data_IF_026912821008
#
_entry.id   IF_026912821008
#
_cell.length_a   1.000
_cell.length_b   1.000
_cell.length_c   1.000
_cell.angle_alpha   90.00
_cell.angle_beta   90.00
_cell.angle_gamma   90.00
#
_symmetry.space_group_name_H-M   'P 1'
#
loop_
_entity.id
_entity.type
_entity.pdbx_description
1 polymer ?
#
# COMPACT_ATOMS: atom_id res chain seq x y z
N UNK A 1 -9.39 15.01 23.91
CA UNK A 1 -8.40 15.90 22.86
C UNK A 1 -7.33 14.79 22.61
N UNK A 2 -7.04 14.56 21.44
CA UNK A 2 -5.68 13.95 21.12
C UNK A 2 -4.52 14.89 20.85
N UNK A 3 -3.32 14.64 21.33
CA UNK A 3 -1.87 15.67 21.38
C UNK A 3 -2.04 15.81 19.89
N UNK A 4 -2.17 17.06 19.21
CA UNK A 4 -1.94 17.76 17.71
C UNK A 4 -0.64 17.69 17.60
N UNK A 5 0.50 17.41 18.78
CA UNK A 5 1.98 17.93 18.96
C UNK A 5 2.61 16.79 18.71
N UNK A 6 2.24 15.47 18.83
CA UNK A 6 2.88 14.41 18.94
C UNK A 6 3.98 14.38 17.79
N UNK A 7 5.20 14.63 17.73
CA UNK A 7 6.22 14.93 17.44
C UNK A 7 6.71 13.57 16.84
N UNK A 8 6.13 12.82 17.19
CA UNK A 8 6.62 11.38 17.20
C UNK A 8 5.94 10.79 15.25
N UNK A 9 7.01 10.11 14.95
CA UNK A 9 6.24 9.70 13.46
C UNK A 9 5.26 8.41 13.70
N UNK A 10 4.23 8.46 13.18
CA UNK A 10 2.89 7.55 13.19
C UNK A 10 2.84 6.77 11.67
N UNK A 11 1.74 5.37 12.26
CA UNK A 11 1.12 4.70 10.86
C UNK A 11 0.16 5.24 10.78
N UNK A 12 -0.47 5.30 9.45
CA UNK A 12 -2.08 5.92 9.05
C UNK A 12 -1.96 4.52 8.39
N UNK A 13 -3.27 4.04 9.00
CA UNK A 13 -4.12 3.20 8.21
C UNK A 13 -5.06 3.49 7.25
N UNK A 14 -4.91 3.13 5.96
CA UNK A 14 -6.54 3.45 5.02
C UNK A 14 -6.87 2.71 4.68
N UNK A 15 -8.10 2.88 4.01
CA UNK A 15 -8.89 1.66 3.02
C UNK A 15 -8.92 1.97 1.49
N UNK A 16 -8.72 1.31 1.02
CA UNK A 16 -8.82 1.47 -0.62
C UNK A 16 -9.83 1.44 -0.74
N UNK A 17 -10.30 2.37 -1.70
CA UNK A 17 -11.95 2.38 -2.26
C UNK A 17 -12.12 1.94 -3.63
N UNK A 18 -11.29 0.77 -4.08
CA UNK A 18 -11.09 -0.28 -5.07
C UNK A 18 -11.65 -1.88 -4.12
N UNK A 19 -11.24 -1.91 -2.94
CA UNK A 19 -11.34 -3.28 -2.26
C UNK A 19 -12.79 -3.18 -1.79
N UNK A 20 -13.64 -2.12 -1.62
CA UNK A 20 -15.07 -1.88 -1.51
C UNK A 20 -15.76 -2.01 -2.65
N UNK A 21 -15.28 -2.36 -4.01
CA UNK A 21 -16.11 -2.42 -4.94
C UNK A 21 -16.74 -4.32 -4.71
N UNK A 22 -17.70 -4.19 -5.22
CA UNK A 22 -18.29 -5.75 -4.68
C UNK A 22 -18.69 -6.62 -3.70
N UNK A 23 -18.51 -5.63 -2.42
CA UNK A 23 -18.31 -6.75 -1.04
C UNK A 23 -20.20 -6.71 -0.92
N UNK A 24 -20.28 -7.62 0.05
CA UNK A 24 -21.83 -8.11 -0.18
C UNK A 24 -22.00 -7.29 1.23
N UNK A 25 -21.57 -6.62 1.98
CA UNK A 25 -22.30 -5.66 2.87
C UNK A 25 -22.46 -4.43 2.36
N UNK A 26 -22.48 -3.92 1.33
CA UNK A 26 -22.99 -2.96 0.55
C UNK A 26 -23.84 -3.08 -0.35
N UNK A 27 -24.65 -4.26 -0.39
CA UNK A 27 -25.90 -4.88 -1.32
C UNK A 27 -26.77 -3.88 -1.67
N UNK A 28 -26.98 -3.55 -0.61
CA UNK A 28 -28.49 -3.21 0.05
C UNK A 28 -27.98 -1.63 -0.27
N UNK A 29 -27.37 -0.99 -0.33
CA UNK A 29 -26.79 0.30 -0.72
C UNK A 29 -26.44 0.86 -1.79
N UNK A 30 -26.27 0.07 -2.92
CA UNK A 30 -25.64 -0.26 -3.97
C UNK A 30 -27.12 0.52 -5.27
N UNK A 31 -28.12 0.38 -4.65
CA UNK A 31 -29.19 1.23 -5.55
C UNK A 31 -29.15 2.80 -5.80
N UNK A 32 -28.92 3.33 -4.58
CA UNK A 32 -28.40 4.77 -4.34
C UNK A 32 -26.89 5.04 -4.16
N UNK A 33 -26.22 5.51 -5.04
CA UNK A 33 -25.01 6.10 -5.02
C UNK A 33 -24.47 6.90 -4.13
N UNK A 34 -25.51 7.84 -3.39
CA UNK A 34 -25.39 8.61 -2.35
C UNK A 34 -25.20 8.33 -0.89
N UNK A 35 -26.12 7.41 -1.05
CA UNK A 35 -26.28 6.15 0.15
C UNK A 35 -25.11 5.26 0.18
N UNK A 36 -24.80 4.72 -0.60
CA UNK A 36 -23.39 3.80 -0.97
C UNK A 36 -22.09 4.51 -0.23
N UNK A 37 -22.13 5.97 -1.01
CA UNK A 37 -20.83 6.55 -0.71
C UNK A 37 -20.75 6.92 0.86
N UNK A 38 -21.84 7.63 1.50
CA UNK A 38 -22.13 7.71 3.31
C UNK A 38 -21.98 6.58 3.65
N UNK A 39 -22.45 5.44 3.33
CA UNK A 39 -22.31 3.99 4.40
C UNK A 39 -20.78 3.51 3.80
N UNK A 40 -20.17 3.56 3.12
CA UNK A 40 -18.77 3.44 3.07
C UNK A 40 -18.04 4.01 3.74
N UNK A 41 -17.97 5.33 3.22
CA UNK A 41 -17.30 5.97 4.27
C UNK A 41 -17.80 5.89 6.08
N UNK A 42 -18.79 5.53 6.38
CA UNK A 42 -19.05 5.60 7.50
C UNK A 42 -18.63 4.42 8.40
N UNK A 43 -18.79 3.05 7.59
CA UNK A 43 -18.26 2.21 8.11
C UNK A 43 -16.80 2.09 7.95
N UNK A 44 -15.68 2.65 6.99
CA UNK A 44 -14.65 3.05 7.00
C UNK A 44 -14.06 3.79 8.29
N UNK A 45 -14.81 4.86 8.97
CA UNK A 45 -14.41 5.83 9.69
C UNK A 45 -14.62 4.59 11.24
N UNK A 46 -16.15 4.29 11.62
CA UNK A 46 -16.84 3.45 12.50
C UNK A 46 -15.71 2.17 12.86
N UNK A 47 -14.68 1.19 11.38
CA UNK A 47 -14.05 0.53 11.84
C UNK A 47 -12.80 1.26 12.62
N UNK A 48 -12.38 2.61 12.73
CA UNK A 48 -10.55 3.30 12.78
C UNK A 48 -9.75 3.45 11.88
N UNK A 49 -10.11 3.27 10.98
CA UNK A 49 -9.22 3.53 9.51
C UNK A 49 -9.40 4.72 9.89
N UNK A 50 -7.91 5.72 9.28
CA UNK A 50 -7.82 7.20 9.06
C UNK A 50 -7.69 8.07 8.05
N UNK A 51 -8.49 7.07 7.23
CA UNK A 51 -8.71 7.62 5.85
C UNK A 51 -8.73 6.37 4.42
N UNK A 52 -9.16 6.94 3.21
CA UNK A 52 -9.04 5.86 2.05
C UNK A 52 -8.14 6.47 1.23
N UNK A 53 -7.72 5.68 0.61
CA UNK A 53 -7.10 5.63 -0.67
C UNK A 53 -8.03 5.55 -1.90
N UNK A 54 -7.66 6.68 -2.97
CA UNK A 54 -8.82 6.83 -4.05
C UNK A 54 -7.67 6.15 -5.42
N UNK A 55 -8.73 5.94 -6.25
CA UNK A 55 -8.19 5.74 -7.66
C UNK A 55 -7.89 7.45 -8.11
N UNK A 56 -7.68 7.26 -9.37
CA UNK A 56 -7.54 8.90 -9.83
C UNK A 56 -8.79 8.96 -10.40
N UNK A 57 -9.86 8.34 -10.25
CA UNK A 57 -11.09 8.93 -10.88
C UNK A 57 -11.93 8.95 -9.60
N UNK A 58 -11.77 9.93 -8.72
CA UNK A 58 -12.71 11.08 -7.39
C UNK A 58 -13.65 11.73 -7.89
N UNK A 59 -14.69 11.62 -6.96
CA UNK A 59 -15.41 12.96 -7.43
C UNK A 59 -15.27 14.14 -6.36
N UNK A 60 -15.45 15.58 -6.38
CA UNK A 60 -15.59 16.67 -5.18
C UNK A 60 -16.85 16.09 -3.92
N UNK A 61 -17.07 15.21 -4.17
CA UNK A 61 -18.76 14.83 -3.04
C UNK A 61 -17.67 13.74 -2.24
N UNK A 62 -16.81 13.02 -3.07
CA UNK A 62 -16.10 11.91 -2.21
C UNK A 62 -15.15 12.91 -1.50
N UNK A 63 -14.58 13.81 -1.86
CA UNK A 63 -13.65 14.54 -1.28
C UNK A 63 -14.05 15.72 -0.34
N UNK A 64 -15.46 15.85 -0.33
CA UNK A 64 -15.81 16.59 0.55
C UNK A 64 -16.66 15.55 1.77
N UNK A 65 -17.13 14.71 1.48
CA UNK A 65 -17.66 13.72 2.20
C UNK A 65 -16.49 13.29 3.44
N UNK A 66 -15.09 12.78 2.85
CA UNK A 66 -14.11 12.39 3.75
C UNK A 66 -13.75 13.65 4.82
N UNK A 67 -13.69 14.88 3.97
CA UNK A 67 -12.73 16.30 4.77
C UNK A 67 -14.05 16.30 5.82
N UNK A 68 -15.44 16.30 5.65
CA UNK A 68 -16.64 16.47 6.64
C UNK A 68 -16.67 15.45 7.98
N UNK A 69 -15.93 14.15 7.78
CA UNK A 69 -15.79 13.21 8.37
C UNK A 69 -14.46 13.60 9.49
N UNK A 70 -13.56 14.14 8.99
CA UNK A 70 -12.05 14.17 9.56
C UNK A 70 -11.56 13.29 8.77
N UNK A 71 -11.49 11.91 7.79
CA UNK A 71 -10.98 10.76 7.18
C UNK A 71 -9.96 11.52 6.39
N UNK A 72 -8.89 11.36 6.41
CA UNK A 72 -7.46 11.54 5.40
C UNK A 72 -7.67 10.41 4.09
N UNK A 73 -7.02 11.55 2.97
CA UNK A 73 -6.84 10.78 1.78
C UNK A 73 -5.72 10.50 1.30
N UNK A 74 -5.46 9.33 0.26
CA UNK A 74 -4.44 9.20 -0.34
C UNK A 74 -5.08 9.14 -1.89
N UNK A 75 -4.30 9.04 -2.82
CA UNK A 75 -4.25 8.88 -4.70
C UNK A 75 -3.78 7.25 -4.76
N UNK A 76 -4.42 6.34 -5.39
CA UNK A 76 -3.41 5.25 -6.74
C UNK A 76 -3.64 5.96 -7.90
N UNK A 77 -2.51 6.09 -8.26
CA UNK A 77 -2.41 6.42 -10.06
C UNK A 77 -1.14 5.57 -10.85
N UNK A 78 -1.03 6.00 -12.23
CA UNK A 78 -0.37 5.20 -13.82
C UNK A 78 0.18 6.52 -14.17
N UNK A 79 1.80 6.47 -14.11
CA UNK A 79 2.65 6.88 -15.84
C UNK A 79 3.08 6.05 -16.05
N UNK A 80 2.43 5.66 -18.22
CA UNK A 80 3.38 5.11 -18.44
C UNK A 80 4.25 5.55 -19.98
N UNK A 81 3.83 7.19 -19.93
CA UNK A 81 4.78 7.91 -20.58
C UNK A 81 5.03 8.78 -19.58
N UNK A 82 6.64 9.63 -19.55
CA UNK A 82 7.13 10.83 -18.78
C UNK A 82 6.45 12.31 -18.75
N UNK A 83 5.56 12.50 -20.16
CA UNK A 83 4.61 13.72 -19.87
C UNK A 83 3.01 13.54 -19.01
N UNK A 84 3.16 12.41 -18.65
CA UNK A 84 1.84 12.37 -17.89
C UNK A 84 1.90 12.60 -16.30
N UNK A 85 3.22 12.25 -16.12
CA UNK A 85 3.58 12.62 -14.74
C UNK A 85 3.47 13.72 -13.86
N UNK A 86 3.93 14.91 -14.45
CA UNK A 86 3.04 16.57 -13.93
C UNK A 86 1.83 17.00 -13.52
N UNK A 87 1.39 16.52 -15.05
CA UNK A 87 -0.09 16.61 -14.95
C UNK A 87 -0.93 15.85 -14.05
N UNK A 88 -0.49 14.91 -13.90
CA UNK A 88 -0.84 13.95 -12.91
C UNK A 88 -0.82 14.25 -10.97
N UNK A 89 0.38 14.79 -11.10
CA UNK A 89 0.76 15.37 -10.14
C UNK A 89 0.21 16.63 -9.47
N UNK A 90 -0.09 17.53 -10.99
CA UNK A 90 -1.02 19.17 -10.67
C UNK A 90 -2.36 18.99 -10.32
N UNK A 91 -2.84 17.80 -10.81
CA UNK A 91 -4.53 17.66 -10.44
C UNK A 91 -4.51 16.60 -9.23
N UNK A 92 -3.61 16.10 -8.48
CA UNK A 92 -3.72 15.81 -7.22
C UNK A 92 -2.94 16.73 -6.52
N UNK A 93 -2.19 17.37 -6.26
CA UNK A 93 -2.23 18.27 -5.56
C UNK A 93 -3.15 19.84 -5.44
N UNK A 94 -3.93 19.74 -6.72
CA UNK A 94 -4.93 20.98 -6.50
C UNK A 94 -6.40 20.36 -6.40
N UNK A 95 -6.41 18.99 -6.27
CA UNK A 95 -7.59 18.46 -5.19
C UNK A 95 -7.48 18.11 -4.39
N UNK A 96 -5.96 18.80 -3.45
CA UNK A 96 -5.60 18.43 -2.16
C UNK A 96 -5.14 16.84 -0.80
N UNK A 97 -4.66 16.26 -2.58
CA UNK A 97 -4.19 14.72 -1.98
C UNK A 97 -3.26 15.04 -1.28
N UNK A 98 -2.58 14.42 0.01
CA UNK A 98 -0.97 15.03 0.51
C UNK A 98 0.10 13.71 -0.19
N UNK A 99 -0.74 12.56 -0.77
CA UNK A 99 0.78 11.70 -1.36
C UNK A 99 -0.51 10.92 -2.67
N UNK A 100 0.36 10.06 -3.14
CA UNK A 100 -0.24 9.26 -4.08
C UNK A 100 0.99 8.27 -4.31
N UNK A 101 0.26 6.55 -4.38
CA UNK A 101 1.17 5.40 -5.15
C UNK A 101 1.05 5.83 -6.88
N UNK A 102 1.91 4.48 -7.16
CA UNK A 102 2.11 4.75 -8.81
C UNK A 102 2.44 3.96 -9.61
N UNK A 103 1.84 3.33 -10.59
CA UNK A 103 2.46 2.13 -11.46
C UNK A 103 3.07 2.92 -12.51
N UNK A 104 4.35 2.45 -12.80
CA UNK A 104 5.54 3.30 -13.63
C UNK A 104 5.40 2.35 -14.78
N UNK A 105 5.29 2.69 -15.84
CA UNK A 105 5.75 1.59 -17.46
C UNK A 105 4.68 0.55 -16.90
N UNK A 106 5.23 -0.37 -18.05
CA UNK A 106 4.71 -1.48 -18.31
C UNK A 106 5.26 -2.70 -18.01
N UNK A 107 7.22 -2.33 -17.67
CA UNK A 107 7.73 -3.54 -17.77
C UNK A 107 8.64 -4.36 -18.86
N UNK A 108 8.62 -3.49 -19.71
CA UNK A 108 9.29 -3.74 -21.34
C UNK A 108 10.02 -2.68 -21.48
N UNK A 109 10.28 -2.01 -21.10
CA UNK A 109 11.02 -0.74 -20.67
C UNK A 109 12.24 -0.66 -21.23
N UNK A 110 13.38 -0.63 -21.67
CA UNK A 110 14.72 -0.57 -21.87
C UNK A 110 15.49 0.41 -20.85
N UNK A 111 16.75 0.13 -20.45
CA UNK A 111 16.92 0.98 -19.11
C UNK A 111 17.28 2.34 -18.90
N UNK A 112 17.24 2.96 -20.76
CA UNK A 112 17.44 4.62 -20.51
C UNK A 112 15.84 5.12 -20.75
N UNK A 113 14.73 4.35 -21.27
CA UNK A 113 12.92 4.65 -21.08
C UNK A 113 12.60 3.82 -19.52
N UNK A 114 13.31 3.24 -18.99
CA UNK A 114 12.59 3.78 -17.61
C UNK A 114 13.22 4.82 -16.43
N UNK A 115 14.66 5.02 -17.13
CA UNK A 115 15.12 6.15 -16.34
C UNK A 115 14.58 7.24 -16.55
N UNK A 116 14.30 7.15 -17.74
CA UNK A 116 13.11 8.63 -18.17
C UNK A 116 11.78 8.75 -17.16
N UNK A 117 11.17 8.09 -17.04
CA UNK A 117 9.71 7.31 -16.32
C UNK A 117 10.20 8.11 -14.66
N UNK A 118 11.32 7.18 -14.44
CA UNK A 118 11.65 7.35 -12.75
C UNK A 118 11.92 9.10 -12.32
N UNK A 119 12.77 9.88 -13.81
CA UNK A 119 13.34 11.06 -13.49
C UNK A 119 12.00 12.17 -14.28
N UNK A 120 10.99 11.64 -14.71
CA UNK A 120 9.37 11.97 -14.70
C UNK A 120 8.88 12.26 -13.37
N UNK A 121 8.22 10.94 -12.96
CA UNK A 121 7.94 10.67 -11.73
C UNK A 121 8.60 11.76 -10.29
N UNK A 122 9.78 11.73 -10.24
CA UNK A 122 10.40 12.67 -9.16
C UNK A 122 10.42 14.36 -9.82
N UNK A 123 10.46 14.66 -10.92
CA UNK A 123 10.59 16.09 -11.15
C UNK A 123 8.82 16.39 -10.93
N UNK A 124 8.21 15.87 -11.06
CA UNK A 124 6.63 15.86 -10.75
C UNK A 124 6.53 16.02 -9.35
N UNK A 125 7.09 14.88 -8.64
CA UNK A 125 7.18 14.65 -7.42
C UNK A 125 7.10 16.09 -6.44
N UNK A 126 8.89 16.85 -6.97
CA UNK A 126 9.00 18.40 -6.45
C UNK A 126 8.46 19.45 -6.55
N UNK A 127 7.87 19.82 -8.07
CA UNK A 127 7.56 20.47 -8.70
C UNK A 127 6.04 20.98 -7.94
N UNK A 128 5.14 19.95 -8.01
CA UNK A 128 4.18 19.43 -7.27
C UNK A 128 4.42 18.93 -6.22
N UNK A 129 4.81 19.75 -4.90
CA UNK A 129 5.20 18.97 -3.82
C UNK A 129 4.54 18.04 -2.95
N UNK A 130 3.89 16.68 -4.12
CA UNK A 130 2.85 15.87 -3.11
C UNK A 130 4.17 14.99 -3.25
N UNK A 131 4.42 13.70 -2.24
CA UNK A 131 5.18 12.56 -2.89
C UNK A 131 4.19 11.88 -3.11
N UNK A 132 5.19 11.42 -4.24
CA UNK A 132 4.85 10.16 -5.59
C UNK A 132 5.65 9.04 -4.73
N UNK A 133 4.68 7.89 -4.35
CA UNK A 133 5.70 6.64 -4.17
C UNK A 133 5.52 5.54 -4.90
N UNK A 134 6.15 5.38 -5.95
CA UNK A 134 6.15 3.95 -7.00
C UNK A 134 6.52 2.58 -6.38
N UNK A 135 5.28 2.20 -7.21
CA UNK A 135 5.14 0.77 -6.32
C UNK A 135 5.42 -0.47 -6.98
N UNK A 136 6.02 -1.18 -6.29
CA UNK A 136 6.43 -2.75 -6.54
C UNK A 136 5.63 -3.77 -6.55
N UNK A 137 4.99 -3.54 -7.76
CA UNK A 137 4.10 -3.73 -9.16
C UNK A 137 4.21 -4.40 -10.21
N UNK A 138 4.06 -5.97 -10.75
CA UNK A 138 4.25 -6.77 -11.45
C UNK A 138 3.76 -5.78 -12.51
N UNK A 139 4.53 -6.24 -13.66
CA UNK A 139 3.95 -5.44 -14.79
C UNK A 139 4.45 -3.67 -15.20
N UNK A 140 5.21 -3.83 -14.66
CA UNK A 140 6.10 -2.27 -14.01
C UNK A 140 7.10 -2.16 -14.17
N UNK A 141 7.88 -1.16 -14.00
CA UNK A 141 9.35 -1.24 -14.42
C UNK A 141 10.07 -1.44 -13.16
N UNK A 142 9.41 -1.95 -12.08
CA UNK A 142 9.42 -2.03 -10.75
C UNK A 142 8.81 -2.81 -10.53
N UNK A 143 9.03 -4.43 -11.53
CA UNK A 143 8.12 -5.59 -10.94
C UNK A 143 8.94 -6.65 -10.62
N UNK A 144 10.47 -6.10 -10.53
CA UNK A 144 11.70 -7.36 -9.65
C UNK A 144 12.44 -6.72 -9.01
N UNK A 145 12.95 -7.38 -8.15
CA UNK A 145 14.07 -7.03 -6.82
C UNK A 145 15.47 -6.34 -7.51
N UNK A 146 15.80 -6.83 -8.62
CA UNK A 146 17.39 -7.06 -9.33
C UNK A 146 17.07 -5.61 -9.70
N UNK A 147 15.98 -5.50 -10.50
CA UNK A 147 15.92 -4.00 -11.48
C UNK A 147 15.63 -2.78 -10.78
N UNK A 148 14.63 -3.50 -9.19
CA UNK A 148 14.72 -2.27 -8.80
C UNK A 148 15.69 -2.05 -7.74
N UNK A 149 16.83 -2.53 -7.05
CA UNK A 149 18.03 -2.12 -6.06
C UNK A 149 18.97 -1.24 -7.00
N UNK A 150 19.03 -1.83 -8.47
CA UNK A 150 20.06 -1.49 -9.36
C UNK A 150 19.14 0.13 -9.63
N UNK A 151 18.23 0.27 -9.80
CA UNK A 151 17.48 1.70 -10.15
C UNK A 151 17.72 2.65 -8.46
N UNK A 152 17.24 2.00 -7.40
CA UNK A 152 17.46 2.73 -6.12
C UNK A 152 19.01 3.40 -5.80
N UNK A 153 20.07 2.69 -6.47
CA UNK A 153 21.37 2.80 -6.64
C UNK A 153 21.88 4.12 -7.04
N UNK A 154 21.28 4.37 -8.50
CA UNK A 154 21.18 5.18 -9.00
C UNK A 154 20.12 6.04 -8.64
N UNK A 155 19.73 6.12 -7.85
CA UNK A 155 18.22 7.39 -8.03
C UNK A 155 17.62 7.25 -6.52
N UNK A 156 18.38 7.33 -5.82
CA UNK A 156 18.86 7.74 -4.08
C UNK A 156 17.35 8.27 -3.54
N UNK A 157 16.71 9.49 -4.26
CA UNK A 157 15.41 9.85 -3.77
C UNK A 157 14.22 9.26 -4.07
N UNK A 158 14.44 8.25 -4.72
CA UNK A 158 12.57 7.37 -4.93
C UNK A 158 12.64 6.82 -3.91
N UNK A 159 11.08 6.97 -3.45
CA UNK A 159 10.38 6.59 -2.38
C UNK A 159 9.40 5.48 -2.70
N UNK A 160 8.65 4.37 -2.11
CA UNK A 160 8.34 3.22 -2.57
C UNK A 160 7.24 3.12 -1.89
N UNK A 161 6.20 2.50 -2.84
CA UNK A 161 5.11 2.51 -2.10
C UNK A 161 5.53 0.32 -2.30
N UNK A 162 5.38 -0.16 -0.97
CA UNK A 162 5.59 -1.53 -1.00
C UNK A 162 4.72 -2.40 -0.64
N UNK A 163 3.89 -3.05 -2.42
CA UNK A 163 3.33 -4.35 -2.02
C UNK A 163 3.94 -5.33 -2.67
N UNK A 164 4.37 -6.08 -1.18
CA UNK A 164 5.58 -7.22 -1.62
C UNK A 164 4.88 -8.42 -2.16
N UNK A 165 3.49 -8.27 -2.43
CA UNK A 165 2.91 -9.37 -2.97
C UNK A 165 3.40 -10.03 -4.31
N UNK A 166 2.92 -8.88 -4.95
CA UNK A 166 3.68 -8.94 -6.48
C UNK A 166 5.24 -9.72 -6.43
N UNK A 167 6.49 -9.56 -6.27
CA UNK A 167 7.64 -9.96 -5.81
C UNK A 167 7.14 -11.19 -5.40
N UNK A 168 6.22 -11.54 -3.53
CA UNK A 168 6.48 -12.79 -3.66
C UNK A 168 5.55 -13.94 -4.61
N UNK A 169 4.67 -13.69 -5.06
CA UNK A 169 4.16 -14.76 -5.90
C UNK A 169 4.67 -14.38 -6.97
N UNK A 170 4.74 -13.39 -7.65
CA UNK A 170 5.48 -13.45 -9.29
C UNK A 170 7.03 -13.86 -9.13
N UNK A 171 7.72 -13.92 -8.69
CA UNK A 171 8.94 -14.22 -8.98
C UNK A 171 8.96 -15.43 -7.32
N UNK A 172 8.23 -15.81 -6.71
CA UNK A 172 8.66 -17.28 -6.02
C UNK A 172 9.71 -16.85 -4.92
N UNK A 173 9.29 -15.49 -4.46
CA UNK A 173 10.44 -15.28 -3.67
C UNK A 173 10.84 -15.59 -1.94
N UNK A 174 9.98 -16.89 -2.43
CA UNK A 174 10.96 -18.02 -0.90
C UNK A 174 11.67 -18.50 -1.25
N UNK A 175 11.80 -18.71 -2.82
CA UNK A 175 12.92 -19.98 -3.41
C UNK A 175 14.02 -18.92 -3.66
N UNK A 176 15.50 -20.05 -3.12
CA UNK A 176 16.52 -19.75 -3.07
C UNK A 176 16.66 -19.07 -1.59
N UNK A 177 16.19 -19.00 -0.93
CA UNK A 177 15.87 -18.48 0.97
C UNK A 177 15.33 -17.30 0.95
N UNK A 178 14.24 -16.72 1.87
CA UNK A 178 13.52 -15.51 2.04
C UNK A 178 14.56 -14.55 2.53
N UNK A 179 15.30 -15.20 3.73
CA UNK A 179 16.09 -13.82 4.65
C UNK A 179 17.25 -13.75 3.28
N UNK A 180 18.12 -14.34 2.71
CA UNK A 180 18.87 -13.62 1.60
C UNK A 180 18.23 -12.83 0.46
N UNK A 181 16.96 -12.41 -0.02
CA UNK A 181 16.21 -11.86 -0.39
C UNK A 181 16.01 -10.78 0.02
N UNK A 182 15.47 -10.98 1.57
CA UNK A 182 15.37 -9.58 2.60
C UNK A 182 16.25 -8.88 2.56
N UNK A 183 17.12 -9.48 2.65
CA UNK A 183 18.91 -8.86 3.10
C UNK A 183 19.09 -8.23 2.23
N UNK A 184 19.22 -8.39 0.90
CA UNK A 184 18.94 -8.01 -0.74
C UNK A 184 18.29 -6.59 -1.21
N UNK A 185 16.87 -6.97 -0.84
CA UNK A 185 15.91 -6.11 -1.24
C UNK A 185 16.35 -4.86 0.25
N UNK A 186 17.01 -4.91 1.43
CA UNK A 186 17.36 -3.86 1.80
C UNK A 186 17.09 -2.37 1.83
N UNK A 187 18.26 -2.01 0.46
CA UNK A 187 18.12 -0.23 -0.02
C UNK A 187 16.47 -0.19 -0.20
N UNK A 188 15.44 -1.30 -0.55
CA UNK A 188 13.93 -0.93 -0.88
C UNK A 188 13.27 -0.68 0.17
N UNK A 189 13.38 -1.53 1.24
CA UNK A 189 12.85 -0.90 2.59
C UNK A 189 12.80 0.08 3.60
N UNK A 190 14.86 0.65 3.04
CA UNK A 190 14.89 1.74 3.46
C UNK A 190 14.07 2.82 3.01
N UNK A 191 13.12 3.18 1.41
CA UNK A 191 12.70 3.48 0.50
C UNK A 191 11.32 3.76 0.94
N UNK A 192 10.70 2.99 1.80
CA UNK A 192 8.97 2.50 2.09
C UNK A 192 8.39 3.85 2.26
N UNK A 193 7.29 4.68 1.99
CA UNK A 193 6.92 5.17 2.46
C UNK A 193 5.74 5.53 2.83
N UNK A 194 5.10 4.09 2.68
CA UNK A 194 3.50 3.74 1.44
C UNK A 194 3.67 2.00 1.61
N UNK A 195 2.60 1.13 2.26
CA UNK A 195 2.79 0.01 1.95
C UNK A 195 1.24 -0.20 1.65
N UNK A 196 1.09 -1.01 1.00
CA UNK A 196 -0.08 -2.17 0.35
C UNK A 196 0.25 -3.66 0.75
N UNK A 197 -0.75 -4.00 2.24
CA UNK A 197 -1.03 -5.08 2.63
C UNK A 197 -1.50 -6.09 2.52
N UNK A 198 -1.40 -6.18 0.71
CA UNK A 198 -1.92 -7.45 0.67
C UNK A 198 -1.19 -8.44 0.77
N UNK A 199 -1.26 -9.91 1.20
CA UNK A 199 -0.45 -11.32 1.66
C UNK A 199 -1.10 -12.17 0.30
N UNK A 200 0.03 -12.47 -0.08
CA UNK A 200 0.08 -14.16 -1.18
C UNK A 200 0.70 -15.21 -1.02
N UNK A 201 0.43 -15.79 -1.85
CA UNK A 201 1.74 -17.00 -1.34
C UNK A 201 2.28 -17.53 -2.98
N UNK A 202 3.05 -17.97 -2.98
CA UNK A 202 4.23 -18.38 -4.09
C UNK A 202 2.94 -18.51 -5.35
N UNK A 203 1.82 -19.34 -5.31
CA UNK A 203 0.77 -19.57 -6.46
C UNK A 203 -0.83 -18.64 -6.50
N UNK A 204 -0.77 -17.56 -5.34
CA UNK A 204 -1.83 -17.14 -5.33
C UNK A 204 -1.32 -15.67 -4.67
N UNK A 205 -2.14 -14.71 -5.88
CA UNK A 205 -1.48 -12.82 -4.87
C UNK A 205 -2.21 -12.47 -3.84
N UNK A 206 -3.60 -13.28 -3.48
CA UNK A 206 -4.15 -12.70 -2.77
C UNK A 206 -4.86 -13.82 -1.92
N UNK A 207 -5.09 -14.20 -0.38
CA UNK A 207 -5.22 -15.63 0.00
C UNK A 207 -5.82 -15.42 1.40
N UNK A 208 -6.71 -15.92 2.09
CA UNK A 208 -7.23 -15.79 3.08
C UNK A 208 -5.79 -16.16 4.15
N UNK A 209 -5.89 -15.52 5.65
CA UNK A 209 -4.82 -15.33 6.57
C UNK A 209 -5.99 -15.84 7.48
N UNK A 210 -6.69 -15.96 7.48
CA UNK A 210 -7.75 -16.72 8.82
C UNK A 210 -7.33 -15.46 10.04
N UNK A 211 -7.40 -15.71 11.22
CA UNK A 211 -6.94 -14.72 11.79
C UNK A 211 -5.48 -13.63 12.07
N UNK A 212 -4.73 -14.39 11.12
CA UNK A 212 -3.15 -14.15 11.10
C UNK A 212 -2.30 -14.94 11.56
N UNK A 213 -2.81 -16.42 11.81
CA UNK A 213 -1.57 -17.08 12.34
C UNK A 213 -0.57 -17.64 11.79
N UNK A 214 -0.03 -17.35 12.21
CA UNK A 214 1.67 -17.70 11.67
C UNK A 214 2.11 -19.51 11.22
N UNK A 215 1.73 -20.34 12.22
CA UNK A 215 1.96 -21.31 12.07
C UNK A 215 1.16 -21.80 11.02
N UNK A 216 -0.73 -21.58 11.47
CA UNK A 216 -1.10 -21.93 9.83
C UNK A 216 -0.67 -21.35 8.73
N UNK A 217 -0.24 -19.97 8.99
CA UNK A 217 -0.18 -19.18 7.43
C UNK A 217 1.51 -18.73 7.39
N UNK A 218 2.44 -20.00 7.06
CA UNK A 218 3.99 -19.40 6.76
C UNK A 218 4.07 -18.47 6.52
N UNK A 219 3.55 -17.70 5.66
CA UNK A 219 3.61 -16.21 4.54
C UNK A 219 3.61 -15.26 5.47
N UNK A 220 2.61 -15.20 6.05
CA UNK A 220 2.17 -14.25 7.59
C UNK A 220 3.67 -13.36 7.68
N UNK A 221 4.53 -14.57 8.55
CA UNK A 221 5.83 -14.27 9.08
C UNK A 221 6.98 -13.78 8.19
N UNK A 222 7.03 -14.01 6.71
CA UNK A 222 7.55 -13.15 5.97
C UNK A 222 7.23 -11.57 5.71
N UNK A 223 5.87 -11.57 5.34
CA UNK A 223 4.95 -10.52 4.90
C UNK A 223 5.71 -9.39 6.57
N UNK A 224 5.28 -10.03 7.96
CA UNK A 224 5.23 -9.07 8.80
C UNK A 224 6.85 -8.82 9.31
N UNK A 225 7.89 -9.85 8.97
CA UNK A 225 9.05 -9.30 8.75
C UNK A 225 9.55 -8.36 7.52
N UNK A 226 8.81 -8.18 6.73
CA UNK A 226 9.00 -7.15 5.37
C UNK A 226 8.43 -5.90 5.95
N UNK A 227 7.41 -5.67 6.44
CA UNK A 227 6.70 -5.03 7.35
C UNK A 227 7.38 -4.19 8.04
N UNK A 228 7.94 -4.70 9.34
CA UNK A 228 8.27 -4.45 10.80
C UNK A 228 9.91 -4.02 10.08
N UNK A 229 10.12 -4.46 9.25
CA UNK A 229 11.89 -3.78 8.43
C UNK A 229 11.89 -2.30 8.21
N UNK A 230 10.64 -2.39 7.07
CA UNK A 230 10.57 -1.05 6.31
C UNK A 230 9.90 -0.10 7.15
N UNK A 231 9.17 -0.49 8.01
CA UNK A 231 8.64 0.37 9.06
C UNK A 231 9.73 0.81 10.15
N UNK A 232 10.71 0.39 10.25
CA UNK A 232 11.99 0.07 11.02
C UNK A 232 12.83 1.28 10.34
N UNK A 233 12.95 1.07 9.12
CA UNK A 233 13.80 2.26 8.74
C UNK A 233 12.89 3.47 8.30
N UNK A 234 11.79 3.78 8.17
CA UNK A 234 11.13 4.88 8.13
C UNK A 234 10.96 5.38 9.63
N UNK A 235 11.05 4.80 10.51
CA UNK A 235 11.29 5.33 12.69
C UNK A 235 12.43 5.98 12.18
N UNK A 236 13.32 5.44 12.04
CA UNK A 236 15.30 5.74 11.91
C UNK A 236 15.35 6.80 10.92
N UNK A 237 14.33 7.41 9.98
CA UNK A 237 15.17 8.40 9.05
C UNK A 237 13.66 9.25 8.66
N UNK A 238 12.77 9.61 9.40
CA UNK A 238 11.43 9.80 9.55
C UNK A 238 11.84 11.39 10.38
N UNK A 239 11.12 12.38 9.53
CA UNK A 239 11.05 13.83 10.56
C UNK A 239 10.03 13.90 11.61
N UNK A 240 10.25 14.26 12.27
CA UNK A 240 9.11 14.40 13.36
C UNK A 240 7.74 14.68 13.01
N UNK A 241 6.63 13.73 13.28
CA UNK A 241 5.19 14.21 12.09
C UNK A 241 5.33 13.49 11.53
N UNK A 242 6.16 13.07 10.93
CA UNK A 242 6.14 11.64 9.79
C UNK A 242 5.13 10.89 9.50
N UNK A 243 4.34 10.36 8.43
CA UNK A 243 3.87 9.54 8.50
C UNK A 243 3.93 8.59 7.62
N UNK A 244 3.76 7.11 8.14
CA UNK A 244 3.51 6.07 6.90
C UNK A 244 1.95 5.90 6.66
N UNK A 245 2.02 5.50 5.60
CA UNK A 245 0.73 5.01 5.26
C UNK A 245 0.77 3.35 5.20
N UNK A 246 -0.46 2.90 5.30
CA UNK A 246 -0.38 1.27 5.37
C UNK A 246 -2.01 1.07 4.88
N UNK A 247 -2.45 0.37 3.75
CA UNK A 247 -3.51 0.14 2.98
C UNK A 247 -3.37 -1.50 2.58
N UNK A 248 -4.97 -2.37 3.59
CA UNK A 248 -4.77 -4.03 3.26
C UNK A 248 -4.77 -3.96 1.90
N UNK A 249 -5.62 -3.61 0.99
CA UNK A 249 -5.67 -3.72 -0.37
C UNK A 249 -6.12 -4.97 -1.08
N UNK A 250 -7.01 -5.47 -0.50
CA UNK A 250 -7.60 -6.87 -0.93
C UNK A 250 -8.81 -6.86 -1.88
N UNK A 251 -8.46 -6.59 -3.36
CA UNK A 251 -9.39 -6.40 -4.26
C UNK A 251 -10.67 -7.45 -4.86
N UNK A 252 -11.43 -7.44 -5.46
CA UNK A 252 -12.33 -7.71 -6.42
C UNK A 252 -11.69 -9.21 -7.04
N UNK A 253 -12.40 -10.18 -6.65
CA UNK A 253 -11.89 -11.82 -7.31
C UNK A 253 -12.39 -10.86 -8.95
N UNK A 254 -13.25 -9.98 -9.33
CA UNK A 254 -13.38 -9.48 -10.48
C UNK A 254 -12.17 -9.80 -11.87
N UNK A 255 -11.03 -8.86 -10.85
CA UNK A 255 -10.16 -8.40 -11.70
C UNK A 255 -9.10 -9.75 -11.23
N UNK A 256 -9.21 -10.89 -10.93
CA UNK A 256 -8.45 -12.21 -10.99
C UNK A 256 -7.63 -12.04 -9.89
N UNK A 257 -7.65 -11.02 -8.57
CA UNK A 257 -6.76 -10.98 -7.91
C UNK A 257 -7.60 -11.99 -6.34
N UNK A 258 -8.56 -11.55 -5.61
CA UNK A 258 -9.35 -12.38 -5.03
C UNK A 258 -9.34 -14.33 -5.76
N UNK A 259 -9.55 -14.73 -5.44
CA UNK A 259 -9.63 -16.77 -5.36
C UNK A 259 -11.15 -16.99 -4.91
N UNK A 260 -11.81 -17.35 -5.53
CA UNK A 260 -13.31 -17.84 -5.56
C UNK A 260 -13.69 -19.74 -5.30
N UNK A 261 -14.43 -19.85 -4.63
CA UNK A 261 -14.47 -21.44 -4.76
C UNK A 261 -16.36 -21.40 -4.36
N UNK A 262 -16.66 -22.76 -5.37
CA UNK A 262 -18.14 -23.16 -5.45
C UNK A 262 -18.29 -23.35 -3.54
N UNK A 263 -19.68 -22.62 -3.14
CA UNK A 263 -20.09 -23.14 -2.09
C UNK A 263 -20.92 -24.05 -2.36
N UNK A 264 -21.66 -24.91 -1.09
CA UNK A 264 -22.46 -26.37 -1.20
C UNK A 264 -23.66 -26.31 -2.41
N UNK A 265 -24.10 -25.18 -2.97
CA UNK A 265 -24.91 -25.00 -4.00
C UNK A 265 -24.40 -24.86 -5.39
N UNK A 266 -22.98 -24.83 -5.41
CA UNK A 266 -22.10 -24.48 -6.67
C UNK A 266 -22.11 -22.93 -6.98
N UNK A 267 -22.13 -22.26 -6.37
CA UNK A 267 -22.42 -20.63 -6.41
C UNK A 267 -20.53 -20.65 -6.41
N UNK A 268 -19.81 -19.36 -6.95
CA UNK A 268 -18.68 -19.13 -6.38
C UNK A 268 -18.91 -18.21 -5.40
N UNK A 269 -18.17 -18.56 -4.55
CA UNK A 269 -17.93 -17.08 -3.24
C UNK A 269 -16.27 -16.93 -3.48
N UNK A 270 -16.21 -15.68 -2.84
CA UNK A 270 -14.64 -14.96 -2.24
C UNK A 270 -14.50 -15.92 -1.58
N UNK A 271 -13.18 -16.57 -1.32
CA UNK A 271 -12.46 -17.55 -0.51
C UNK A 271 -12.14 -16.74 0.80
N UNK A 272 -12.44 -15.51 0.97
CA UNK A 272 -12.93 -14.45 2.20
C UNK A 272 -13.76 -13.66 2.25
N UNK A 273 -14.16 -13.35 3.85
CA UNK A 273 -14.48 -11.48 3.95
C UNK A 273 -13.16 -10.68 3.65
N UNK A 274 -13.35 -10.44 2.81
CA UNK A 274 -12.32 -9.05 2.46
C UNK A 274 -12.19 -8.15 3.41
N UNK A 275 -13.41 -7.67 4.17
CA UNK A 275 -13.72 -7.25 5.49
C UNK A 275 -13.32 -7.05 6.40
N UNK A 276 -13.24 -8.48 6.75
CA UNK A 276 -12.98 -9.10 8.01
C UNK A 276 -11.13 -9.26 7.48
N UNK A 277 -10.78 -9.74 6.59
CA UNK A 277 -9.67 -9.59 6.32
C UNK A 277 -8.54 -8.69 6.49
N UNK A 278 -9.22 -7.45 6.04
CA UNK A 278 -8.89 -5.76 5.69
C UNK A 278 -8.52 -5.57 7.28
N UNK A 279 -9.15 -6.01 8.26
CA UNK A 279 -9.36 -5.46 9.78
C UNK A 279 -7.71 -6.38 10.27
N UNK A 280 -8.19 -7.83 10.21
CA UNK A 280 -7.19 -8.48 10.32
C UNK A 280 -5.40 -7.85 9.61
N UNK A 281 -5.03 -7.70 8.69
CA UNK A 281 -4.34 -6.83 8.35
C UNK A 281 -3.81 -5.67 8.97
N UNK A 282 -4.69 -4.91 8.93
CA UNK A 282 -4.59 -3.29 9.67
C UNK A 282 -3.74 -3.88 11.41
N UNK A 283 -4.69 -4.86 11.77
CA UNK A 283 -4.11 -4.72 12.94
C UNK A 283 -2.77 -5.70 12.85
N UNK A 284 -2.62 -6.96 12.07
CA UNK A 284 -1.09 -6.97 11.74
C UNK A 284 0.25 -5.93 11.82
N UNK A 285 -0.25 -4.87 11.10
CA UNK A 285 0.36 -3.82 10.73
C UNK A 285 0.67 -3.03 11.57
N UNK A 286 0.24 -2.80 12.78
CA UNK A 286 0.23 -1.98 14.06
C UNK A 286 0.54 -2.62 14.70
N UNK A 287 0.62 -3.69 14.90
CA UNK A 287 1.91 -4.82 15.78
C UNK A 287 2.83 -5.03 15.09
N UNK A 288 3.41 -4.59 14.20
CA UNK A 288 4.67 -4.61 12.98
C UNK A 288 5.32 -3.38 13.55
N UNK A 289 3.95 -2.38 13.42
CA UNK A 289 5.17 -1.08 14.18
C UNK A 289 5.02 -0.55 15.02
N UNK A 290 4.76 -1.44 16.32
CA UNK A 290 4.80 -1.05 17.58
C UNK A 290 6.31 -2.26 17.83
N UNK A 291 6.46 -3.31 17.16
CA UNK A 291 7.38 -3.74 16.75
C UNK A 291 8.95 -3.30 16.70
N UNK A 292 8.45 -2.56 15.60
CA UNK A 292 9.49 -1.83 15.21
C UNK A 292 9.86 -0.54 15.96
N UNK A 293 8.82 0.28 16.39
CA UNK A 293 9.03 1.29 17.25
C UNK A 293 9.75 0.77 18.59
N UNK A 294 9.53 -0.31 18.90
CA UNK A 294 10.83 -1.10 20.08
C UNK A 294 12.16 -1.17 19.71
N UNK A 295 12.36 -1.56 18.58
CA UNK A 295 13.66 -2.15 17.87
C UNK A 295 14.57 -0.93 17.92
N UNK A 296 13.78 -0.01 17.81
CA UNK A 296 14.42 1.51 17.41
C UNK A 296 15.27 1.74 18.44
N UNK A 297 14.03 2.30 19.56
CA UNK A 297 14.32 3.04 20.81
C UNK A 297 15.58 1.91 21.67
N UNK A 298 15.38 0.62 21.25
CA UNK A 298 16.01 -0.33 22.01
C UNK A 298 17.43 -0.28 21.64
N UNK A 299 17.48 0.34 20.03
CA UNK A 299 18.97 0.32 19.23
C UNK A 299 19.90 1.89 19.83
N UNK A 300 18.95 2.75 20.26
CA UNK A 300 19.05 4.25 20.43
C UNK A 300 20.15 3.97 21.83
N UNK A 301 19.40 3.19 22.98
CA UNK A 301 19.84 3.05 23.96
C UNK A 301 21.28 2.57 24.20
N UNK A 302 22.07 1.32 23.20
CA UNK A 302 22.91 0.88 23.35
C UNK A 302 23.86 1.84 22.65
N UNK A 303 23.74 3.41 22.27
CA UNK A 303 24.74 4.08 21.87
C UNK A 303 25.11 5.42 23.05
N UNK A 304 24.49 5.22 24.38
CA UNK A 304 24.78 6.38 25.38
C UNK A 304 25.38 5.30 26.12
#
# INVERSE_FOLDING_TARGET
>A
MADLHSTQPILRTLMSWLALEDMARFEDARGNAGALLQRRLDDVLEAGYDGVQFDVVFTSDQLAHCRQRGLGIAATGRVNHPEEAGPLAERLADAGFPCATLHVGWGMESPDEAARLIEAVLTASDRHPIPLFIETHRATIFQDAWRTVDFLARYPQVRINGDFSHWYTGLEFVYGGFENKLRFIEPVLERVRFLHGRIGNPGCMQVDIGDGDETAHPYVTHFRMLWTRAMEQFLRQSEPGGSLFFVPELLSPKIYYGRTFPDENGVLREECDRWAQSLVLRGLAQQCFAEAKRRVDAGSGRVR
#
